data_IF_401538309605
#
_entry.id   IF_401538309605
#
_cell.length_a   1.000
_cell.length_b   1.000
_cell.length_c   1.000
_cell.angle_alpha   90.00
_cell.angle_beta   90.00
_cell.angle_gamma   90.00
#
_symmetry.space_group_name_H-M   'P 1'
#
loop_
_entity.id
_entity.type
_entity.pdbx_description
1 polymer ?
#
# COMPACT_ATOMS: atom_id res chain seq x y z
N UNK A 1 -3.49 18.59 19.11
CA UNK A 1 -3.21 17.39 19.08
C UNK A 1 -3.22 16.54 17.78
N UNK A 2 -1.86 15.92 17.28
CA UNK A 2 -1.77 15.17 16.66
C UNK A 2 -2.85 14.25 15.94
N UNK A 3 -3.25 13.56 15.45
CA UNK A 3 -4.26 12.64 15.03
C UNK A 3 -3.04 11.59 14.61
N UNK A 4 -3.48 10.20 15.41
CA UNK A 4 -2.41 8.99 15.14
C UNK A 4 -2.60 8.76 13.92
N UNK A 5 -1.94 8.75 13.14
CA UNK A 5 -1.70 7.68 11.45
C UNK A 5 -1.51 6.24 11.27
N UNK A 6 -2.35 6.00 11.09
CA UNK A 6 -2.04 4.06 10.65
C UNK A 6 -2.20 4.17 9.31
N UNK A 7 -0.79 3.01 9.10
CA UNK A 7 -0.68 2.35 7.77
C UNK A 7 -1.12 1.34 8.00
N UNK A 8 -1.60 1.11 6.40
CA UNK A 8 -2.41 -0.58 6.36
C UNK A 8 -1.61 -1.55 5.77
N UNK A 9 -1.05 -2.56 6.15
CA UNK A 9 -0.58 -3.90 5.76
C UNK A 9 -1.23 -4.07 4.78
N UNK A 10 -1.05 -4.30 3.29
CA UNK A 10 -1.52 -5.11 2.05
C UNK A 10 -1.09 -6.56 1.91
N UNK A 11 0.00 -7.04 3.34
CA UNK A 11 0.48 -8.20 3.01
C UNK A 11 -1.08 -9.22 3.73
N UNK A 12 -1.63 -8.57 4.67
CA UNK A 12 -2.60 -9.07 5.44
C UNK A 12 -4.38 -8.65 4.90
N UNK A 13 -4.12 -7.60 4.62
CA UNK A 13 -5.63 -6.72 4.21
C UNK A 13 -5.90 -6.65 2.28
N UNK A 14 -7.17 -7.03 1.70
CA UNK A 14 -7.51 -6.69 0.93
C UNK A 14 -6.53 -8.10 0.48
N UNK A 15 -5.95 -9.06 0.57
CA UNK A 15 -5.47 -10.18 -0.15
C UNK A 15 -6.31 -10.54 -1.14
N UNK A 16 -6.86 -10.45 -1.73
CA UNK A 16 -8.26 -10.91 -2.59
C UNK A 16 -7.77 -10.16 -3.52
N UNK A 17 -7.51 -8.73 -3.86
CA UNK A 17 -7.09 -7.61 -4.55
C UNK A 17 -5.75 -7.78 -5.13
N UNK A 18 -5.53 -7.39 -6.03
CA UNK A 18 -4.05 -6.74 -6.61
C UNK A 18 -3.06 -5.93 -6.11
N UNK A 19 -2.34 -5.55 -5.87
CA UNK A 19 -1.41 -4.82 -4.96
C UNK A 19 -1.87 -2.96 -5.39
N UNK A 20 -2.03 -3.02 -6.33
CA UNK A 20 -2.52 -1.24 -6.67
C UNK A 20 -4.35 -0.83 -6.05
N UNK A 21 -5.09 -2.03 -6.64
CA UNK A 21 -6.12 -1.83 -6.15
C UNK A 21 -6.25 -2.08 -4.71
N UNK A 22 -5.46 -3.06 -4.03
CA UNK A 22 -5.34 -3.03 -2.48
C UNK A 22 -4.93 -1.68 -1.64
N UNK A 23 -4.22 -0.68 -2.35
CA UNK A 23 -3.57 0.66 -2.43
C UNK A 23 -4.81 1.22 -2.60
N UNK A 24 -5.60 1.40 -3.36
CA UNK A 24 -7.28 2.30 -3.22
C UNK A 24 -8.24 1.94 -2.34
N UNK A 25 -8.25 0.45 -2.06
CA UNK A 25 -8.82 -0.10 -0.51
C UNK A 25 -8.60 0.58 0.30
N UNK A 26 -7.37 0.82 0.94
CA UNK A 26 -6.99 1.21 1.84
C UNK A 26 -7.32 3.31 2.25
N UNK A 27 -7.19 3.53 1.09
CA UNK A 27 -7.54 5.14 1.04
C UNK A 27 -9.01 4.89 1.23
N UNK A 28 -9.96 4.07 0.44
CA UNK A 28 -10.99 4.20 0.90
C UNK A 28 -11.45 4.15 2.37
N UNK A 29 -10.56 3.17 2.83
CA UNK A 29 -10.50 2.56 4.30
C UNK A 29 -10.16 3.64 5.37
N UNK A 30 -9.53 5.02 4.71
CA UNK A 30 -9.25 5.98 5.57
C UNK A 30 -7.76 5.72 6.40
N UNK A 31 -7.08 5.39 5.84
CA UNK A 31 -5.81 5.08 6.36
C UNK A 31 -5.21 6.30 5.69
N UNK A 32 -3.53 6.58 6.24
CA UNK A 32 -3.22 7.54 6.31
C UNK A 32 -1.79 7.40 5.12
N UNK A 33 -1.50 5.99 5.38
CA UNK A 33 -0.12 4.81 4.44
C UNK A 33 -0.60 3.50 4.45
N UNK A 34 0.36 2.87 3.42
CA UNK A 34 0.38 1.88 3.08
C UNK A 34 1.58 0.97 3.63
N UNK A 35 1.69 -0.36 3.86
CA UNK A 35 2.93 -1.20 3.54
C UNK A 35 2.68 -2.54 2.70
N UNK A 36 3.88 -3.13 2.20
CA UNK A 36 3.26 -4.14 1.59
C UNK A 36 4.77 -5.24 2.12
N UNK A 37 4.66 -6.75 1.56
CA UNK A 37 5.49 -7.37 1.80
C UNK A 37 6.60 -7.58 0.80
N UNK A 38 5.98 -8.01 -0.64
CA UNK A 38 6.97 -8.26 -1.89
C UNK A 38 6.35 -7.86 -3.25
N UNK A 39 6.56 -6.35 -3.61
CA UNK A 39 5.81 -5.53 -4.51
C UNK A 39 6.42 -6.39 -6.00
N UNK A 40 7.22 -7.09 -6.21
CA UNK A 40 7.85 -6.85 -7.29
C UNK A 40 7.86 -7.78 -8.14
N UNK A 41 6.57 -8.90 -8.52
CA UNK A 41 5.77 -9.08 -9.50
C UNK A 41 4.55 -8.32 -9.83
N UNK A 42 4.39 -6.97 -9.86
CA UNK A 42 3.26 -6.22 -9.93
C UNK A 42 4.46 -5.25 -10.64
N UNK A 43 3.95 -4.33 -11.96
CA UNK A 43 4.07 -3.27 -12.27
C UNK A 43 4.69 -2.03 -11.39
N UNK A 44 6.02 -1.85 -11.48
CA UNK A 44 6.01 -0.59 -10.33
C UNK A 44 5.57 0.84 -10.94
N UNK A 45 5.18 0.74 -11.91
CA UNK A 45 4.33 2.15 -12.67
C UNK A 45 3.07 2.14 -11.85
N UNK A 46 2.61 1.12 -12.24
CA UNK A 46 0.71 0.87 -11.84
C UNK A 46 0.64 1.30 -9.99
N UNK A 47 1.74 0.78 -9.32
CA UNK A 47 2.06 0.85 -7.99
C UNK A 47 1.88 2.56 -7.65
N UNK A 48 3.29 3.10 -8.25
CA UNK A 48 3.37 4.27 -7.96
C UNK A 48 2.14 5.30 -8.66
N UNK A 49 1.30 4.67 -9.46
CA UNK A 49 0.18 5.76 -10.05
C UNK A 49 -0.79 5.92 -8.91
N UNK A 50 -1.05 4.27 -7.98
CA UNK A 50 -2.07 4.22 -7.16
C UNK A 50 -1.76 4.93 -6.11
N UNK A 51 -0.11 4.64 -5.73
CA UNK A 51 0.43 5.94 -4.25
C UNK A 51 -0.05 6.96 -4.61
N UNK A 52 -0.07 7.54 -5.81
CA UNK A 52 0.28 9.26 -6.00
C UNK A 52 -1.52 9.61 -6.35
N UNK A 53 -2.11 8.80 -6.78
CA UNK A 53 -3.90 9.12 -6.72
C UNK A 53 -4.28 8.56 -5.28
N UNK A 54 -3.77 8.26 -4.35
CA UNK A 54 -4.25 8.68 -2.78
C UNK A 54 -3.45 8.94 -1.88
N UNK A 55 -2.68 10.09 -2.70
CA UNK A 55 -1.38 10.76 -2.14
C UNK A 55 -0.64 9.85 -0.73
N UNK A 56 -0.53 8.73 -0.93
CA UNK A 56 0.15 8.04 0.13
C UNK A 56 1.48 7.82 -0.21
N UNK A 57 2.09 7.44 0.66
CA UNK A 57 3.58 7.32 1.20
C UNK A 57 3.74 5.37 1.34
N UNK A 58 4.27 5.19 0.59
CA UNK A 58 4.69 3.52 1.11
C UNK A 58 5.63 3.45 2.07
N UNK A 59 5.50 3.33 3.25
CA UNK A 59 6.25 3.15 4.31
C UNK A 59 7.03 1.88 4.83
N UNK A 60 7.08 1.13 4.24
CA UNK A 60 7.66 -0.29 4.58
C UNK A 60 7.36 -1.26 3.27
N UNK A 61 8.24 -1.80 3.00
CA UNK A 61 8.42 -2.89 1.87
C UNK A 61 9.45 -3.98 2.20
N UNK A 62 9.61 -5.08 2.15
CA UNK A 62 10.62 -6.18 2.00
C UNK A 62 11.29 -6.33 0.76
N UNK A 63 12.83 -6.53 1.02
CA UNK A 63 13.64 -7.05 0.31
C UNK A 63 13.00 -8.15 -0.44
N UNK A 64 13.26 -8.86 -1.65
CA UNK A 64 13.29 -10.01 -2.10
C UNK A 64 13.71 -10.99 -1.21
N UNK A 65 13.06 -12.54 -1.08
CA UNK A 65 13.01 -13.11 -0.52
C UNK A 65 14.06 -13.96 -0.84
N UNK A 66 15.24 -13.85 0.41
CA UNK A 66 16.44 -14.63 0.25
C UNK A 66 17.41 -14.60 1.19
#
# INVERSE_FOLDING_TARGET
MGLIKFSANLGFLWTELNLPSAILAAKAAGFDAVECHWPYDTDPKAIIGALQDTNFTMIGLNTRRG
#
